data_IF_848507089442
#
_entry.id   IF_848507089442
#
_cell.length_a   1.000
_cell.length_b   1.000
_cell.length_c   1.000
_cell.angle_alpha   90.00
_cell.angle_beta   90.00
_cell.angle_gamma   90.00
#
_symmetry.space_group_name_H-M   'P 1'
#
loop_
_entity.id
_entity.type
_entity.pdbx_description
1 polymer ?
#
# COMPACT_ATOMS: atom_id res chain seq x y z
N UNK A 1 2.77 24.32 21.70
CA UNK A 1 4.13 23.22 22.35
C UNK A 1 3.56 21.79 20.71
N UNK A 2 4.17 21.46 20.03
CA UNK A 2 4.35 20.68 18.86
C UNK A 2 4.74 19.27 19.01
N UNK A 3 3.72 18.62 19.10
CA UNK A 3 3.46 17.15 19.32
C UNK A 3 4.20 15.96 18.21
N UNK A 4 4.51 16.76 17.40
CA UNK A 4 4.99 15.72 16.33
C UNK A 4 3.93 15.64 15.23
N UNK A 5 4.35 15.95 13.63
CA UNK A 5 3.30 15.21 12.89
C UNK A 5 3.86 14.11 12.45
N UNK A 6 2.36 13.19 12.63
CA UNK A 6 2.85 11.81 11.87
C UNK A 6 2.62 11.56 10.15
N UNK A 7 3.51 11.10 10.06
CA UNK A 7 3.61 10.51 8.12
C UNK A 7 3.79 9.37 8.32
N UNK A 8 2.19 9.13 7.04
CA UNK A 8 1.87 7.58 6.99
C UNK A 8 2.57 7.50 5.61
N UNK A 9 2.98 6.12 5.08
CA UNK A 9 3.62 6.20 3.90
C UNK A 9 3.11 4.30 3.03
N UNK A 10 3.00 4.25 2.02
CA UNK A 10 2.71 2.94 1.49
C UNK A 10 4.49 2.57 0.92
N UNK A 11 3.89 1.20 1.02
CA UNK A 11 5.91 0.39 1.14
C UNK A 11 5.72 0.54 -0.31
N UNK A 12 5.08 0.48 -1.27
CA UNK A 12 5.78 -0.25 -2.54
C UNK A 12 4.42 -1.09 -3.29
N UNK A 13 4.64 -0.70 -4.35
CA UNK A 13 3.92 -1.65 -5.38
C UNK A 13 4.25 -2.62 -6.50
N UNK A 14 5.77 -2.67 -6.52
CA UNK A 14 6.70 -2.82 -7.04
C UNK A 14 7.29 -4.57 -6.93
N UNK A 15 6.19 -5.54 -6.34
CA UNK A 15 6.62 -6.63 -5.94
C UNK A 15 6.48 -7.56 -6.71
N UNK A 16 5.98 -7.33 -8.03
CA UNK A 16 6.12 -7.93 -9.65
C UNK A 16 7.53 -7.98 -10.11
N UNK A 17 8.06 -7.12 -9.66
CA UNK A 17 9.47 -6.49 -10.05
C UNK A 17 10.69 -7.67 -8.93
N UNK A 18 10.61 -8.09 -7.87
CA UNK A 18 11.08 -8.51 -6.74
C UNK A 18 11.68 -7.24 -5.96
N UNK A 19 11.27 -5.97 -6.04
CA UNK A 19 11.41 -4.80 -5.28
C UNK A 19 11.30 -4.83 -3.73
N UNK A 20 12.55 -4.12 -3.28
CA UNK A 20 12.54 -4.19 -1.62
C UNK A 20 12.47 -3.14 -1.60
N UNK A 21 11.13 -2.67 -0.20
CA UNK A 21 10.87 -0.92 0.03
C UNK A 21 11.95 -0.39 0.82
N UNK A 22 12.92 -1.22 1.22
CA UNK A 22 14.11 -0.59 1.84
C UNK A 22 15.08 0.50 0.93
N UNK A 23 14.89 -0.23 -0.50
CA UNK A 23 15.49 0.63 -1.78
C UNK A 23 14.64 2.22 -2.03
N UNK A 24 13.56 2.49 -1.07
CA UNK A 24 12.63 3.62 -1.29
C UNK A 24 12.79 4.94 -0.25
N UNK A 25 13.65 6.14 0.14
CA UNK A 25 14.16 6.53 1.27
C UNK A 25 13.08 6.91 1.81
N UNK A 26 11.97 6.93 1.70
CA UNK A 26 10.63 7.48 2.47
C UNK A 26 10.10 6.72 3.49
N UNK A 27 10.07 5.42 2.43
CA UNK A 27 9.51 4.09 3.67
C UNK A 27 10.52 3.36 4.72
N UNK A 28 11.84 3.78 4.46
CA UNK A 28 12.79 3.74 4.94
C UNK A 28 12.97 3.97 6.18
N UNK A 29 12.76 5.37 6.18
CA UNK A 29 13.00 7.00 7.14
C UNK A 29 11.97 6.59 8.45
N UNK A 30 12.66 6.52 9.31
CA UNK A 30 12.90 6.31 10.86
C UNK A 30 10.97 7.07 11.41
N UNK A 31 10.76 8.58 10.52
CA UNK A 31 9.99 9.53 10.67
C UNK A 31 8.22 9.01 10.18
N UNK A 32 8.66 8.11 10.05
CA UNK A 32 7.14 7.30 8.40
C UNK A 32 6.58 6.03 9.55
N UNK A 33 5.69 6.05 9.46
CA UNK A 33 5.17 5.09 9.55
C UNK A 33 4.60 4.26 8.18
N UNK A 34 5.39 3.20 7.67
CA UNK A 34 5.33 2.74 6.14
C UNK A 34 4.14 1.45 6.65
N UNK A 35 3.28 1.37 5.62
CA UNK A 35 1.93 0.07 5.58
C UNK A 35 1.91 -0.38 4.60
N UNK A 36 2.36 -1.50 4.64
CA UNK A 36 1.97 -2.50 3.43
C UNK A 36 0.38 -3.32 2.94
N UNK A 37 0.41 -4.18 2.01
CA UNK A 37 -1.38 -4.35 1.27
C UNK A 37 -1.22 -5.95 1.65
N UNK A 38 -2.39 -6.08 2.50
CA UNK A 38 -3.19 -7.64 2.61
C UNK A 38 -3.88 -7.60 1.63
N UNK A 39 -4.33 -8.80 0.98
CA UNK A 39 -5.98 -9.53 0.45
C UNK A 39 -6.81 -9.53 1.60
N UNK A 40 -8.24 -9.38 1.21
CA UNK A 40 -9.08 -9.61 2.21
C UNK A 40 -9.02 -10.93 3.04
N UNK A 41 -8.12 -12.01 2.60
CA UNK A 41 -8.07 -13.45 2.86
C UNK A 41 -6.62 -13.49 3.80
N UNK A 42 -5.74 -11.55 4.37
CA UNK A 42 -5.25 -11.72 4.83
C UNK A 42 -3.70 -12.15 4.29
N UNK A 43 -3.71 -12.40 2.53
CA UNK A 43 -2.55 -12.53 2.31
C UNK A 43 -1.59 -11.50 1.76
N UNK A 44 -0.38 -11.43 1.36
CA UNK A 44 0.33 -10.08 0.94
C UNK A 44 -0.26 -10.10 -0.92
N UNK A 45 -0.51 -8.66 -1.38
CA UNK A 45 -1.06 -8.67 -2.77
C UNK A 45 0.31 -8.74 -3.98
N UNK A 46 -0.21 -9.51 -4.84
CA UNK A 46 0.57 -9.39 -5.80
C UNK A 46 1.91 -8.52 -6.43
N UNK A 47 1.72 -7.07 -5.85
CA UNK A 47 2.18 -6.07 -5.55
C UNK A 47 3.01 -5.57 -4.71
N UNK A 48 3.00 -5.74 -3.34
CA UNK A 48 3.39 -5.77 -2.25
C UNK A 48 4.83 -5.98 -2.26
N UNK A 49 5.53 -5.21 -1.65
CA UNK A 49 7.47 -4.99 -1.51
C UNK A 49 7.56 -5.41 -0.05
N UNK A 50 8.43 -6.12 -0.04
CA UNK A 50 8.52 -7.07 1.37
C UNK A 50 10.04 -6.15 1.98
N UNK A 51 9.91 -5.48 2.91
CA UNK A 51 10.65 -5.28 3.81
C UNK A 51 10.91 -4.96 5.43
N UNK A 52 12.49 -4.86 5.51
CA UNK A 52 12.40 -4.71 7.20
C UNK A 52 12.00 -3.20 7.74
N UNK A 53 11.83 -2.44 6.81
CA UNK A 53 10.93 -1.30 7.43
C UNK A 53 9.35 -0.98 7.30
N UNK A 54 8.67 -1.91 6.83
CA UNK A 54 7.50 -2.01 7.08
C UNK A 54 7.28 -2.75 8.47
N UNK A 55 6.11 -1.68 8.90
CA UNK A 55 5.82 -1.87 10.28
C UNK A 55 4.03 -2.09 10.10
N UNK A 56 3.30 -1.86 9.68
CA UNK A 56 2.49 -3.00 10.03
C UNK A 56 1.42 -2.96 8.25
N UNK A 57 0.21 -3.55 8.00
CA UNK A 57 -0.37 -4.16 6.82
C UNK A 57 -1.66 -3.62 6.94
N UNK A 58 -2.46 -2.67 6.05
CA UNK A 58 -3.78 -2.52 5.91
C UNK A 58 -4.63 -3.63 4.93
N UNK A 59 -5.91 -3.78 4.72
CA UNK A 59 -6.61 -4.31 3.62
C UNK A 59 -6.79 -3.38 2.37
N UNK A 60 -6.72 -4.01 1.33
CA UNK A 60 -6.75 -3.13 -0.09
C UNK A 60 -7.12 -4.19 -1.12
N UNK A 61 -7.62 -3.82 -2.06
CA UNK A 61 -8.10 -4.01 -3.64
C UNK A 61 -7.10 -4.84 -4.08
N UNK A 62 -6.91 -6.39 -4.22
CA UNK A 62 -6.81 -6.68 -4.95
C UNK A 62 -6.14 -8.06 -4.63
N UNK A 63 -5.50 -9.49 -5.16
CA UNK A 63 -5.32 -10.21 -4.83
C UNK A 63 -3.96 -11.18 -4.36
N UNK A 64 -3.43 -12.22 -3.71
CA UNK A 64 -2.26 -12.50 -3.72
C UNK A 64 -1.70 -12.84 -5.19
N UNK A 65 -2.63 -13.36 -6.17
CA UNK A 65 -1.70 -13.62 -6.98
C UNK A 65 -2.57 -12.96 -8.73
N UNK A 66 -2.95 -11.64 -8.53
CA UNK A 66 -3.55 -10.74 -9.56
C UNK A 66 -4.77 -11.51 -10.26
N UNK A 67 -5.61 -10.05 -9.93
CA UNK A 67 -6.85 -10.80 -10.45
C UNK A 67 -8.24 -9.83 -9.91
N UNK A 68 -8.90 -9.48 -10.69
CA UNK A 68 -10.11 -8.86 -10.54
C UNK A 68 -11.28 -9.91 -9.31
N UNK A 69 -11.04 -10.57 -9.20
CA UNK A 69 -12.07 -11.77 -8.24
C UNK A 69 -12.46 -11.84 -6.74
N UNK A 70 -11.65 -10.70 -6.12
CA UNK A 70 -11.91 -10.09 -4.78
C UNK A 70 -12.39 -9.00 -4.37
N UNK A 71 -12.65 -8.71 -3.66
CA UNK A 71 -13.68 -7.63 -2.72
C UNK A 71 -12.36 -6.48 -2.95
N UNK A 72 -12.85 -5.58 -4.27
CA UNK A 72 -12.08 -4.10 -3.64
C UNK A 72 -12.29 -3.20 -2.75
N UNK A 73 -11.61 -2.30 -2.74
CA UNK A 73 -11.57 -1.26 -1.79
C UNK A 73 -12.33 0.02 -2.46
N UNK A 74 -13.92 0.07 -1.94
CA UNK A 74 -14.65 1.10 -2.30
C UNK A 74 -14.56 2.74 -1.46
N UNK A 75 -13.95 3.62 -2.66
CA UNK A 75 -13.78 5.05 -2.12
C UNK A 75 -14.54 5.84 -3.03
N UNK A 76 -14.27 6.89 -2.62
CA UNK A 76 -14.59 7.86 -3.46
C UNK A 76 -13.78 8.48 -5.10
N UNK A 77 -14.36 8.82 -5.96
CA UNK A 77 -13.62 9.02 -6.64
C UNK A 77 -14.00 10.65 -7.72
N UNK A 78 -13.27 10.71 -8.68
CA UNK A 78 -12.75 12.10 -9.33
C UNK A 78 -14.39 12.53 -10.51
N UNK A 79 -14.60 13.44 -10.06
CA UNK A 79 -15.88 13.71 -10.62
C UNK A 79 -17.03 13.47 -10.02
N UNK A 80 -17.15 13.67 -8.62
CA UNK A 80 -18.24 13.15 -7.96
C UNK A 80 -19.01 11.54 -8.11
N UNK A 81 -18.10 10.64 -8.18
CA UNK A 81 -18.31 9.06 -8.46
C UNK A 81 -17.82 8.30 -7.25
N UNK A 82 -18.05 7.45 -7.14
CA UNK A 82 -18.13 6.11 -6.32
C UNK A 82 -16.98 4.92 -7.50
N UNK A 83 -15.89 4.79 -6.99
CA UNK A 83 -15.13 3.36 -7.09
C UNK A 83 -15.42 2.81 -6.39
N UNK A 84 -15.50 1.40 -6.93
CA UNK A 84 -15.51 -0.16 -6.19
C UNK A 84 -14.45 -0.52 -7.39
N UNK A 85 -13.05 -0.16 -7.43
CA UNK A 85 -12.21 -0.78 -8.02
C UNK A 85 -11.21 0.80 -7.52
N UNK A 86 -10.94 0.69 -6.22
CA UNK A 86 -9.25 1.24 -6.11
C UNK A 86 -8.48 0.14 -5.74
N UNK A 87 -7.23 0.06 -6.77
CA UNK A 87 -6.38 -0.80 -6.34
C UNK A 87 -5.06 0.43 -6.07
N UNK A 88 -4.07 -0.56 -5.18
CA UNK A 88 -2.95 0.10 -4.79
C UNK A 88 -3.44 0.70 -3.53
N UNK A 89 -2.42 0.69 -2.69
CA UNK A 89 -1.56 2.08 -1.49
C UNK A 89 -1.09 2.93 -2.04
N UNK A 90 -1.53 4.53 -2.81
CA UNK A 90 -1.32 5.75 -2.85
C UNK A 90 0.45 5.62 -3.12
N UNK A 91 0.98 5.44 -3.96
CA UNK A 91 2.42 5.95 -4.40
C UNK A 91 2.56 6.83 -5.41
N UNK A 92 2.09 8.39 -5.59
CA UNK A 92 2.53 8.92 -6.23
C UNK A 92 4.00 8.79 -6.50
N UNK A 93 4.44 8.25 -7.68
CA UNK A 93 5.84 8.65 -7.89
C UNK A 93 6.94 7.23 -7.24
N UNK A 94 6.91 6.19 -7.85
CA UNK A 94 8.29 5.55 -8.55
C UNK A 94 8.09 6.58 -10.03
#
# INVERSE_FOLDING_TARGET
MGKGSIYVWATGNGGLADDDCNCDGYTSEIRTISIGACSRYGLSTYYDEKCSSTMAVTYTGDTHLGGSSEADLVTTDLHHKCTTRFVALLQQLQ
#
